data_IF_101669686819
#
_entry.id   IF_101669686819
#
_cell.length_a   1.000
_cell.length_b   1.000
_cell.length_c   1.000
_cell.angle_alpha   90.00
_cell.angle_beta   90.00
_cell.angle_gamma   90.00
#
_symmetry.space_group_name_H-M   'P 1'
#
loop_
_entity.id
_entity.type
_entity.pdbx_description
1 polymer ?
#
# COMPACT_ATOMS: atom_id res chain seq x y z
N UNK A 1 -14.54 6.20 14.82
CA UNK A 1 -14.54 5.18 13.83
C UNK A 1 -13.77 3.52 13.60
N UNK A 2 -14.20 2.78 13.43
CA UNK A 2 -14.09 1.60 13.69
C UNK A 2 -12.67 1.16 13.26
N UNK A 3 -11.57 0.95 13.37
CA UNK A 3 -10.33 0.90 13.45
C UNK A 3 -10.53 -0.88 12.21
N UNK A 4 -11.29 -0.98 11.85
CA UNK A 4 -11.32 -1.86 10.05
C UNK A 4 -11.30 -0.56 9.03
N UNK A 5 -12.18 0.35 9.32
CA UNK A 5 -12.39 1.35 8.36
C UNK A 5 -10.66 1.50 7.93
N UNK A 6 -9.80 1.96 9.24
CA UNK A 6 -8.60 2.30 8.78
C UNK A 6 -7.95 1.30 8.07
N UNK A 7 -8.37 0.24 8.67
CA UNK A 7 -7.30 -0.60 7.43
C UNK A 7 -7.95 -1.14 6.23
N UNK A 8 -9.19 -0.99 5.73
CA UNK A 8 -9.31 -0.84 4.61
C UNK A 8 -9.04 0.36 3.85
N UNK A 9 -8.72 1.63 4.38
CA UNK A 9 -8.77 2.84 3.59
C UNK A 9 -7.32 2.60 3.58
N UNK A 10 -6.24 2.02 4.27
CA UNK A 10 -4.75 1.84 4.27
C UNK A 10 -4.56 0.58 2.73
N UNK A 11 -5.37 -0.01 2.61
CA UNK A 11 -5.60 -1.17 1.52
C UNK A 11 -5.97 -0.42 0.53
N UNK A 12 -6.66 0.19 0.60
CA UNK A 12 -7.38 0.88 -1.15
C UNK A 12 -6.22 2.23 -1.49
N UNK A 13 -5.70 3.00 -0.67
CA UNK A 13 -5.28 4.07 -0.84
C UNK A 13 -3.70 3.04 -1.83
N UNK A 14 -3.26 2.15 -0.64
CA UNK A 14 -2.20 1.93 -0.82
C UNK A 14 -2.24 0.82 -2.54
N UNK A 15 -3.01 0.30 -2.40
CA UNK A 15 -3.15 -0.55 -3.87
C UNK A 15 -3.84 0.83 -5.15
N UNK A 16 -4.06 1.99 -5.30
CA UNK A 16 -4.86 2.84 -6.07
C UNK A 16 -3.25 3.43 -6.21
N UNK A 17 -2.26 4.05 -5.32
CA UNK A 17 -0.72 4.32 -5.68
C UNK A 17 -0.09 3.59 -6.61
N UNK A 18 -0.22 1.99 -6.10
CA UNK A 18 0.60 0.89 -6.98
C UNK A 18 -0.07 0.50 -8.65
N UNK A 19 -1.19 0.67 -8.22
CA UNK A 19 -1.86 0.59 -9.82
C UNK A 19 -1.86 1.86 -10.39
N UNK A 20 -1.96 3.09 -9.85
CA UNK A 20 -1.46 4.34 -11.09
C UNK A 20 -0.28 4.71 -11.49
N UNK A 21 0.42 3.96 -10.60
CA UNK A 21 1.69 4.10 -11.25
C UNK A 21 2.26 2.93 -12.54
N UNK A 22 1.36 1.55 -12.13
CA UNK A 22 1.23 0.69 -13.29
C UNK A 22 0.53 1.21 -14.14
N UNK A 23 -0.62 1.65 -14.45
CA UNK A 23 -1.06 2.64 -15.50
C UNK A 23 -0.25 3.80 -15.95
N UNK A 24 0.07 4.79 -15.23
CA UNK A 24 1.32 5.28 -15.24
C UNK A 24 2.15 4.96 -16.57
N UNK A 25 2.84 3.78 -15.93
CA UNK A 25 4.28 2.96 -16.89
C UNK A 25 3.72 2.72 -18.12
N UNK A 26 2.44 1.95 -18.28
CA UNK A 26 1.91 1.56 -19.42
C UNK A 26 2.10 2.00 -20.34
N UNK A 27 0.96 3.36 -19.76
CA UNK A 27 0.38 4.63 -20.79
C UNK A 27 1.72 5.26 -21.53
N UNK A 28 3.24 5.27 -20.52
CA UNK A 28 3.94 6.25 -21.28
C UNK A 28 5.14 5.16 -22.05
N UNK A 29 4.98 4.00 -21.94
CA UNK A 29 5.48 2.82 -22.35
C UNK A 29 5.08 2.70 -23.95
N UNK A 30 3.72 3.40 -24.10
CA UNK A 30 3.34 3.63 -25.94
C UNK A 30 3.29 4.54 -26.04
N UNK A 31 3.44 5.53 -25.41
CA UNK A 31 3.38 7.18 -25.68
C UNK A 31 4.80 8.09 -26.10
N UNK A 32 6.24 7.23 -25.91
CA UNK A 32 7.33 7.24 -25.46
C UNK A 32 7.89 8.68 -24.94
N UNK A 33 6.82 9.31 -23.86
CA UNK A 33 7.47 9.73 -22.93
C UNK A 33 8.09 9.39 -21.71
N UNK A 34 9.47 9.98 -21.34
CA UNK A 34 10.05 9.71 -20.33
C UNK A 34 9.26 9.58 -18.94
N UNK A 35 9.50 8.46 -18.23
CA UNK A 35 8.80 7.92 -16.86
C UNK A 35 9.61 8.38 -15.83
N UNK A 36 9.46 8.95 -14.79
CA UNK A 36 9.79 9.44 -13.57
C UNK A 36 8.70 8.35 -12.55
N UNK A 37 9.83 7.20 -12.37
CA UNK A 37 9.62 6.43 -11.44
C UNK A 37 9.65 6.23 -9.93
N UNK A 38 9.26 6.25 -8.98
CA UNK A 38 9.29 6.64 -7.84
C UNK A 38 9.53 5.42 -6.91
N UNK A 39 10.80 4.66 -6.89
CA UNK A 39 11.01 3.14 -6.24
C UNK A 39 10.63 3.11 -4.72
N UNK A 40 10.97 4.29 -3.78
CA UNK A 40 11.22 4.04 -2.38
C UNK A 40 9.45 4.34 -2.26
N UNK A 41 8.66 5.28 -3.25
CA UNK A 41 7.05 5.27 -3.03
C UNK A 41 6.56 3.71 -3.33
N UNK A 42 6.62 3.51 -4.54
CA UNK A 42 6.28 1.78 -4.90
C UNK A 42 6.76 0.89 -3.84
N UNK A 43 7.94 0.78 -3.14
CA UNK A 43 8.00 -0.40 -2.02
C UNK A 43 7.58 0.12 -0.97
N UNK A 44 7.16 1.41 -0.20
CA UNK A 44 6.41 1.50 0.64
C UNK A 44 5.34 1.38 0.78
N UNK A 45 4.98 1.66 -0.50
CA UNK A 45 3.01 1.44 -0.93
C UNK A 45 2.98 -0.15 -0.66
N UNK A 46 3.83 -0.95 -1.19
CA UNK A 46 3.48 -2.47 -1.52
C UNK A 46 4.03 -2.90 0.25
N UNK A 47 4.77 -2.04 0.98
CA UNK A 47 4.95 -2.78 2.12
C UNK A 47 3.36 -2.63 2.97
N UNK A 48 3.02 -1.41 3.25
CA UNK A 48 1.96 -0.71 3.25
C UNK A 48 0.77 -1.94 2.82
N UNK A 49 0.76 -2.31 1.37
CA UNK A 49 -0.34 -3.06 1.02
C UNK A 49 0.07 -4.72 1.73
N UNK A 50 0.88 -5.11 2.10
CA UNK A 50 0.94 -6.34 2.26
C UNK A 50 0.96 -6.39 4.03
N UNK A 51 1.35 -5.33 4.62
CA UNK A 51 0.73 -5.28 6.17
C UNK A 51 -1.23 -5.27 6.05
N UNK A 52 -1.89 -4.51 5.23
CA UNK A 52 -3.13 -3.72 5.34
C UNK A 52 -3.67 -5.19 5.10
N UNK A 53 -2.86 -6.54 3.64
CA UNK A 53 -3.88 -7.93 3.85
C UNK A 53 -3.65 -8.52 4.85
N UNK A 54 -2.50 -8.58 5.61
CA UNK A 54 -1.94 -9.47 6.45
C UNK A 54 -3.24 -9.16 7.46
N UNK A 55 -3.85 -7.95 7.80
CA UNK A 55 -4.65 -7.56 8.85
C UNK A 55 -5.80 -8.01 8.58
N UNK A 56 -6.60 -7.83 7.34
CA UNK A 56 -7.35 -7.91 6.89
C UNK A 56 -7.93 -9.67 6.87
N UNK A 57 -6.82 -10.73 6.34
CA UNK A 57 -6.88 -11.80 6.61
C UNK A 57 -6.63 -12.21 7.65
N UNK A 58 -6.07 -12.25 8.95
CA UNK A 58 -6.01 -12.28 10.35
C UNK A 58 -7.17 -11.68 11.14
N UNK A 59 -8.03 -11.34 10.61
CA UNK A 59 -8.85 -10.41 11.24
C UNK A 59 -8.56 -9.35 12.82
N UNK A 60 -7.20 -8.82 12.09
CA UNK A 60 -6.45 -7.88 13.06
C UNK A 60 -6.86 -6.72 12.47
N UNK A 61 -6.73 -5.48 13.19
CA UNK A 61 -6.70 -4.23 12.85
C UNK A 61 -5.00 -3.48 12.81
N UNK A 62 -5.15 -2.44 11.89
CA UNK A 62 -4.31 -1.59 12.07
C UNK A 62 -3.28 -1.53 13.25
N UNK A 63 -4.44 -0.85 14.53
CA UNK A 63 -3.78 -1.00 15.78
C UNK A 63 -3.06 -2.27 16.69
N UNK A 64 -3.51 -3.03 15.90
CA UNK A 64 -2.94 -4.77 16.91
C UNK A 64 -1.52 -4.64 16.14
N UNK A 65 -1.69 -4.46 14.82
CA UNK A 65 -0.56 -4.81 13.69
C UNK A 65 0.55 -3.04 14.12
N UNK A 66 0.40 -2.15 15.05
CA UNK A 66 1.60 -0.90 15.12
C UNK A 66 1.41 -1.38 16.89
N UNK A 67 1.01 -2.00 17.45
CA UNK A 67 1.57 -2.53 18.69
C UNK A 67 2.02 -4.08 18.63
N UNK A 68 2.12 -4.78 17.42
CA UNK A 68 3.27 -6.15 16.79
C UNK A 68 4.21 -5.79 16.84
N UNK A 69 4.45 -4.62 15.97
CA UNK A 69 5.96 -3.91 15.55
C UNK A 69 6.58 -3.50 17.04
N UNK A 70 6.08 -2.25 17.44
CA UNK A 70 6.64 -1.77 19.08
C UNK A 70 7.07 -2.53 19.47
N UNK A 71 6.49 -3.90 19.75
CA UNK A 71 6.94 -5.50 21.05
C UNK A 71 7.73 -5.37 19.90
N UNK A 72 8.38 -5.52 19.21
CA UNK A 72 9.50 -6.22 18.31
C UNK A 72 10.43 -5.62 18.40
N UNK A 73 10.48 -4.18 19.17
CA UNK A 73 11.43 -3.34 18.95
C UNK A 73 12.31 -3.24 20.79
#
# INVERSE_FOLDING_TARGET
MTPEILTYLLAIGSFTIIAGQAYRYQKNKKNGHGIVIRPVQLIAAAIVLVIAFYAIFTGQTYEDLVQLIERSF
#
